data_IF_090443557177
#
_entry.id   IF_090443557177
#
_cell.length_a   1.000
_cell.length_b   1.000
_cell.length_c   1.000
_cell.angle_alpha   90.00
_cell.angle_beta   90.00
_cell.angle_gamma   90.00
#
_symmetry.space_group_name_H-M   'P 1'
#
loop_
_entity.id
_entity.type
_entity.pdbx_description
1 polymer ?
#
# COMPACT_ATOMS: atom_id res chain seq x y z
N UNK A 1 -10.35 -14.13 35.60
CA UNK A 1 -9.12 -15.07 34.81
C UNK A 1 -9.65 -15.33 33.64
N UNK A 2 -10.61 -16.14 33.69
CA UNK A 2 -11.38 -16.98 32.16
C UNK A 2 -11.49 -15.80 31.28
N UNK A 3 -11.94 -14.41 31.35
CA UNK A 3 -11.95 -13.14 30.29
C UNK A 3 -10.60 -12.70 29.65
N UNK A 4 -9.69 -12.73 30.94
CA UNK A 4 -8.81 -11.98 29.99
C UNK A 4 -7.88 -13.21 29.37
N UNK A 5 -7.78 -14.58 29.76
CA UNK A 5 -7.52 -15.28 28.45
C UNK A 5 -8.21 -15.38 27.02
N UNK A 6 -9.33 -15.36 27.14
CA UNK A 6 -10.27 -15.48 26.09
C UNK A 6 -10.47 -14.07 25.08
N UNK A 7 -9.70 -12.73 25.64
CA UNK A 7 -9.19 -11.37 24.80
C UNK A 7 -7.56 -11.40 24.50
N UNK A 8 -6.64 -11.98 25.26
CA UNK A 8 -5.74 -12.16 24.77
C UNK A 8 -5.22 -13.78 23.60
N UNK A 9 -6.46 -14.63 23.45
CA UNK A 9 -6.04 -15.76 22.36
C UNK A 9 -6.84 -14.86 21.07
N UNK A 10 -8.06 -14.13 21.04
CA UNK A 10 -8.70 -13.34 19.89
C UNK A 10 -7.87 -12.22 19.38
N UNK A 11 -7.11 -11.66 20.93
CA UNK A 11 -5.72 -10.54 20.46
C UNK A 11 -4.50 -11.37 19.26
N UNK A 12 -4.27 -12.70 19.68
CA UNK A 12 -3.40 -13.44 19.01
C UNK A 12 -3.99 -14.43 18.01
N UNK A 13 -4.92 -14.54 17.48
CA UNK A 13 -5.72 -14.89 16.34
C UNK A 13 -6.07 -14.00 15.64
N UNK A 14 -6.18 -12.85 16.11
CA UNK A 14 -6.07 -11.57 14.80
C UNK A 14 -4.71 -11.04 14.55
N UNK A 15 -3.76 -11.02 15.28
CA UNK A 15 -2.48 -11.31 15.04
C UNK A 15 -1.84 -12.12 14.25
N UNK A 16 -2.01 -13.25 14.44
CA UNK A 16 -2.38 -14.43 13.48
C UNK A 16 -2.77 -13.76 11.82
N UNK A 17 -3.91 -13.53 12.05
CA UNK A 17 -4.47 -13.48 10.80
C UNK A 17 -3.83 -11.87 9.62
N UNK A 18 -3.39 -10.64 10.87
CA UNK A 18 -2.78 -9.82 9.85
C UNK A 18 -1.50 -10.27 9.82
N UNK A 19 -0.42 -10.39 10.08
CA UNK A 19 0.72 -11.04 10.59
C UNK A 19 0.76 -12.55 8.78
N UNK A 20 -0.57 -13.54 9.15
CA UNK A 20 -0.73 -14.35 7.49
C UNK A 20 -1.47 -13.19 6.70
N UNK A 21 -1.77 -12.26 6.66
CA UNK A 21 -2.09 -11.09 5.29
C UNK A 21 -1.14 -10.23 5.04
N UNK A 22 -0.31 -9.42 6.07
CA UNK A 22 1.36 -9.37 5.30
C UNK A 22 2.23 -10.45 4.91
N UNK A 23 2.37 -11.38 5.77
CA UNK A 23 3.09 -12.21 5.11
C UNK A 23 2.66 -12.73 3.47
N UNK A 24 1.10 -13.06 3.57
CA UNK A 24 0.71 -13.36 2.07
C UNK A 24 0.54 -12.31 1.10
N UNK A 25 0.72 -11.17 1.52
CA UNK A 25 1.02 -9.81 0.57
C UNK A 25 2.25 -10.06 0.17
N UNK A 26 3.16 -10.16 0.79
CA UNK A 26 5.09 -10.33 -0.08
C UNK A 26 4.91 -11.69 0.05
N UNK A 27 4.73 -12.64 0.80
CA UNK A 27 4.77 -14.08 -0.09
C UNK A 27 3.67 -13.52 -1.31
N UNK A 28 2.30 -13.34 -1.48
CA UNK A 28 2.06 -13.22 -2.85
C UNK A 28 2.60 -12.48 -3.74
N UNK A 29 3.54 -11.37 -3.29
CA UNK A 29 4.67 -10.30 -4.21
C UNK A 29 5.79 -11.56 -4.42
N UNK A 30 6.35 -12.09 -3.57
CA UNK A 30 7.53 -12.70 -3.71
C UNK A 30 7.07 -14.13 -4.64
N UNK A 31 6.00 -15.18 -4.61
CA UNK A 31 5.43 -16.18 -5.21
C UNK A 31 5.08 -15.28 -6.23
N UNK A 32 3.73 -14.32 -6.25
CA UNK A 32 3.65 -13.90 -7.69
C UNK A 32 4.83 -13.66 -8.87
N UNK A 33 6.22 -13.00 -8.60
CA UNK A 33 6.99 -13.43 -9.20
C UNK A 33 7.78 -14.73 -9.06
N UNK A 34 7.25 -15.85 -8.42
CA UNK A 34 7.42 -17.38 -9.13
C UNK A 34 6.48 -18.32 -9.07
N UNK A 35 5.27 -17.97 -8.99
CA UNK A 35 3.74 -18.31 -9.46
C UNK A 35 2.91 -17.52 -10.76
N UNK A 36 3.23 -18.10 -11.86
CA UNK A 36 2.95 -17.98 -13.07
C UNK A 36 2.26 -17.99 -13.85
N UNK A 37 1.21 -18.66 -12.67
CA UNK A 37 -0.25 -18.35 -12.74
C UNK A 37 -0.80 -17.38 -12.34
N UNK A 38 -0.38 -16.39 -11.79
CA UNK A 38 -1.01 -15.23 -10.95
C UNK A 38 -0.45 -14.16 -11.66
N UNK A 39 0.58 -14.30 -12.34
CA UNK A 39 1.47 -13.11 -13.44
C UNK A 39 0.40 -13.58 -14.68
N UNK A 40 0.13 -14.73 -15.36
CA UNK A 40 -0.25 -15.29 -16.18
C UNK A 40 -1.86 -14.44 -15.96
N UNK A 41 -2.78 -14.65 -15.42
CA UNK A 41 -3.87 -14.23 -14.90
C UNK A 41 -3.73 -12.17 -14.81
N UNK A 42 -2.76 -12.15 -14.12
CA UNK A 42 -2.70 -10.40 -14.01
C UNK A 42 -2.29 -10.35 -15.64
N UNK A 43 -1.60 -10.80 -16.29
CA UNK A 43 -1.43 -10.60 -17.46
C UNK A 43 -2.73 -10.43 -18.71
N UNK A 44 -3.64 -11.55 -18.55
CA UNK A 44 -4.40 -11.91 -18.84
C UNK A 44 -5.51 -11.02 -18.63
N UNK A 45 -5.60 -9.99 -17.18
CA UNK A 45 -6.32 -9.35 -16.98
C UNK A 45 -6.24 -7.27 -17.66
N UNK A 46 -4.68 -7.31 -17.59
CA UNK A 46 -4.32 -6.32 -18.10
C UNK A 46 -4.60 -6.50 -19.77
N UNK A 47 -4.57 -7.57 -20.22
CA UNK A 47 -4.69 -6.94 -21.62
C UNK A 47 -5.92 -7.11 -21.78
N UNK A 48 -7.11 -7.04 -21.44
CA UNK A 48 -8.38 -7.05 -21.35
C UNK A 48 -8.62 -5.59 -21.17
N UNK A 49 -7.89 -4.92 -19.96
CA UNK A 49 -8.27 -3.50 -19.87
C UNK A 49 -7.35 -2.37 -21.08
N UNK A 50 -6.19 -3.21 -21.89
CA UNK A 50 -6.22 -2.35 -23.22
C UNK A 50 -6.94 -2.58 -24.30
N UNK A 51 -7.92 -3.68 -24.27
CA UNK A 51 -9.03 -3.94 -25.24
C UNK A 51 -10.11 -2.53 -25.10
N UNK A 52 -10.52 -2.00 -24.22
CA UNK A 52 -11.30 -0.63 -24.51
C UNK A 52 -10.98 0.33 -25.26
N UNK A 53 -12.11 1.02 -26.06
CA UNK A 53 -12.15 1.79 -26.85
C UNK A 53 -11.92 3.00 -26.16
N UNK A 54 -12.20 3.32 -24.81
CA UNK A 54 -11.92 4.96 -24.79
C UNK A 54 -11.41 4.98 -23.03
N UNK A 55 -10.88 6.22 -22.38
CA UNK A 55 -10.44 6.04 -21.05
C UNK A 55 -11.47 6.00 -20.57
N UNK A 56 -12.76 6.79 -20.84
CA UNK A 56 -14.30 5.94 -19.31
C UNK A 56 -14.59 4.74 -19.30
N UNK A 57 -14.62 4.13 -19.98
CA UNK A 57 -14.67 2.64 -20.23
C UNK A 57 -13.47 1.95 -19.26
N UNK A 58 -12.29 2.46 -19.97
CA UNK A 58 -10.61 1.70 -19.04
C UNK A 58 -11.32 2.21 -17.53
N UNK A 59 -11.51 3.46 -17.20
CA UNK A 59 -11.62 3.93 -15.61
C UNK A 59 -12.66 3.21 -14.74
N UNK A 60 -13.83 3.29 -15.81
CA UNK A 60 -15.02 2.13 -15.25
C UNK A 60 -14.47 0.89 -15.22
N UNK A 61 -14.01 -0.17 -15.89
CA UNK A 61 -13.05 -1.26 -15.74
C UNK A 61 -12.23 -1.47 -14.48
N UNK A 62 -11.73 -0.56 -14.51
CA UNK A 62 -11.14 -0.44 -13.34
C UNK A 62 -11.70 -0.42 -11.50
N UNK A 63 -12.47 0.59 -11.83
CA UNK A 63 -13.38 0.80 -10.46
C UNK A 63 -14.35 -0.74 -10.41
N UNK A 64 -14.39 -1.56 -11.59
CA UNK A 64 -15.37 -2.55 -12.12
C UNK A 64 -14.10 -3.94 -11.17
N UNK A 65 -13.38 -4.19 -11.35
CA UNK A 65 -12.20 -4.61 -10.85
C UNK A 65 -11.82 -4.92 -9.15
N UNK A 66 -11.57 -3.34 -9.34
CA UNK A 66 -11.57 -3.03 -7.77
C UNK A 66 -12.73 -3.33 -6.61
N UNK A 67 -13.94 -3.27 -7.09
CA UNK A 67 -15.11 -3.67 -6.60
C UNK A 67 -15.68 -5.46 -6.43
N UNK A 68 -14.57 -5.94 -7.12
CA UNK A 68 -14.85 -7.48 -7.20
C UNK A 68 -13.50 -8.06 -6.67
N UNK A 69 -12.76 -7.31 -6.03
CA UNK A 69 -11.37 -7.70 -5.00
C UNK A 69 -10.66 -8.18 -6.06
N UNK A 70 -10.53 -8.03 -8.08
CA UNK A 70 -9.44 -8.46 -8.35
C UNK A 70 -8.41 -7.16 -8.83
N UNK A 71 -8.63 -6.20 -8.47
CA UNK A 71 -7.59 -4.90 -8.33
C UNK A 71 -6.70 -5.48 -7.46
N UNK A 72 -5.69 -6.13 -7.45
CA UNK A 72 -4.54 -7.01 -6.76
C UNK A 72 -3.19 -6.31 -7.13
N UNK A 73 -2.31 -6.88 -6.18
CA UNK A 73 -0.83 -5.92 -6.29
C UNK A 73 -0.30 -6.41 -7.83
N UNK A 74 -0.59 -8.04 -8.21
CA UNK A 74 0.44 -8.36 -9.63
C UNK A 74 -0.06 -7.60 -10.55
N UNK A 75 -1.26 -6.87 -10.32
CA UNK A 75 -2.04 -6.69 -11.44
C UNK A 75 -1.63 -4.94 -11.65
N UNK A 76 -1.37 -4.23 -10.63
CA UNK A 76 -0.89 -3.04 -10.58
C UNK A 76 0.64 -3.32 -11.11
N UNK A 77 0.91 -4.05 -10.46
CA UNK A 77 2.41 -4.38 -10.90
C UNK A 77 3.04 -5.08 -12.46
N UNK A 78 1.85 -5.61 -13.12
CA UNK A 78 1.80 -5.50 -14.21
C UNK A 78 2.14 -4.45 -15.21
N UNK A 79 0.89 -3.91 -15.15
CA UNK A 79 0.87 -2.34 -15.56
C UNK A 79 1.88 -1.43 -15.32
N UNK A 80 2.36 -1.09 -13.97
CA UNK A 80 3.86 -0.64 -13.50
C UNK A 80 5.03 -1.08 -14.63
N UNK A 81 5.15 -2.15 -15.01
CA UNK A 81 6.24 -2.75 -15.60
C UNK A 81 5.87 -2.26 -17.27
N UNK A 82 4.42 -2.11 -17.79
CA UNK A 82 3.70 -2.13 -18.91
C UNK A 82 4.32 -0.43 -18.79
N UNK A 83 4.02 0.56 -18.19
CA UNK A 83 4.08 1.77 -18.30
C UNK A 83 5.45 2.04 -18.66
N UNK A 84 6.27 1.73 -17.33
CA UNK A 84 7.68 2.45 -17.48
C UNK A 84 8.41 1.83 -18.89
N UNK A 85 8.22 0.91 -19.16
CA UNK A 85 8.72 -0.17 -20.39
C UNK A 85 8.14 1.03 -21.62
N UNK A 86 7.12 1.17 -21.97
CA UNK A 86 6.11 2.61 -22.69
C UNK A 86 7.10 3.89 -22.50
N UNK A 87 7.16 4.42 -21.31
CA UNK A 87 7.84 5.73 -21.16
C UNK A 87 9.28 5.89 -21.83
N UNK A 88 10.16 4.41 -21.59
CA UNK A 88 11.09 5.06 -21.74
C UNK A 88 11.30 4.66 -23.35
N UNK A 89 10.96 3.99 -23.90
CA UNK A 89 10.89 3.20 -25.44
C UNK A 89 10.58 5.08 -26.10
N UNK A 90 11.99 4.88 -26.95
CA UNK A 90 11.57 6.08 -28.14
C UNK A 90 10.98 6.29 -29.17
N UNK A 91 10.31 4.36 -29.49
CA UNK A 91 9.64 4.08 -30.68
C UNK A 91 7.75 4.35 -30.15
N UNK A 92 7.71 4.59 -29.15
CA UNK A 92 5.98 4.78 -28.58
C UNK A 92 5.71 5.80 -28.55
N UNK A 93 4.64 6.35 -29.64
CA UNK A 93 3.81 8.39 -29.72
C UNK A 93 3.77 8.21 -28.02
N UNK A 94 3.56 9.63 -28.39
CA UNK A 94 3.76 10.47 -26.69
C UNK A 94 1.96 9.93 -26.34
N UNK A 95 1.38 9.89 -26.87
CA UNK A 95 -0.24 9.80 -26.93
C UNK A 95 -0.22 8.74 -26.16
N UNK A 96 0.02 7.47 -26.87
CA UNK A 96 -0.05 6.04 -25.90
C UNK A 96 0.87 5.90 -24.68
N UNK A 97 2.01 6.87 -24.58
CA UNK A 97 2.25 7.01 -23.13
C UNK A 97 1.27 7.55 -22.05
N UNK A 98 0.95 8.35 -22.42
CA UNK A 98 -0.06 9.36 -21.51
C UNK A 98 -1.17 8.77 -21.34
N UNK A 99 -2.04 7.53 -22.30
CA UNK A 99 -3.09 6.41 -22.06
C UNK A 99 -2.68 5.52 -20.65
N UNK A 100 -1.35 5.32 -21.30
CA UNK A 100 -0.82 4.53 -20.22
C UNK A 100 -0.66 4.31 -19.19
N UNK A 101 0.03 6.20 -18.51
CA UNK A 101 0.10 6.57 -17.28
C UNK A 101 -1.48 6.35 -16.55
N UNK A 102 -2.22 7.18 -17.54
CA UNK A 102 -3.40 7.60 -17.10
C UNK A 102 -3.81 6.26 -16.57
N UNK A 103 -3.82 4.73 -17.43
CA UNK A 103 -4.51 3.45 -16.75
C UNK A 103 -3.46 3.11 -15.55
N UNK A 104 -2.17 3.31 -15.04
CA UNK A 104 -1.48 3.00 -14.50
C UNK A 104 -1.76 3.57 -12.73
N UNK A 105 -2.02 4.90 -13.06
CA UNK A 105 -1.95 5.70 -12.06
C UNK A 105 -3.64 5.52 -11.60
N UNK A 106 -4.57 5.75 -12.16
CA UNK A 106 -6.04 5.55 -11.90
C UNK A 106 -5.87 3.98 -11.37
N UNK A 107 -5.01 3.22 -11.49
CA UNK A 107 -4.92 1.59 -10.76
C UNK A 107 -4.29 1.55 -9.43
N UNK A 108 -3.12 2.59 -9.52
CA UNK A 108 -2.50 2.81 -8.30
C UNK A 108 -3.29 3.74 -7.25
N UNK A 109 -4.30 4.35 -7.69
CA UNK A 109 -5.13 5.20 -6.58
C UNK A 109 -6.20 4.78 -6.64
N UNK A 110 -6.94 3.36 -6.87
CA UNK A 110 -8.39 2.79 -6.52
C UNK A 110 -7.54 1.93 -5.55
N UNK A 111 -6.60 1.22 -6.05
CA UNK A 111 -5.78 0.14 -5.09
C UNK A 111 -5.36 1.06 -3.88
N UNK A 112 -5.30 2.51 -3.63
CA UNK A 112 -4.67 2.94 -2.59
C UNK A 112 -5.75 3.33 -2.06
N UNK A 113 -6.93 3.47 -2.55
CA UNK A 113 -8.47 3.89 -1.47
C UNK A 113 -8.77 2.44 -0.91
N UNK A 114 -8.15 1.69 -1.38
CA UNK A 114 -8.60 0.38 -0.24
C UNK A 114 -7.96 -0.27 0.97
N UNK A 115 -6.49 0.50 0.75
CA UNK A 115 -5.99 -0.05 1.90
C UNK A 115 -6.79 0.57 3.26
N UNK A 116 -6.66 0.17 4.19
CA UNK A 116 -6.84 0.77 5.93
C UNK A 116 -6.66 1.97 6.17
N UNK A 117 -7.15 2.27 6.66
CA UNK A 117 -7.18 4.17 6.83
C UNK A 117 -5.68 4.34 7.60
N UNK A 118 -5.78 3.61 8.45
CA UNK A 118 -4.08 3.70 9.09
C UNK A 118 -3.13 3.59 8.27
N UNK A 119 -3.30 2.78 7.06
CA UNK A 119 -1.95 2.98 6.22
C UNK A 119 -2.06 3.92 5.58
N UNK A 120 -3.47 4.68 5.02
CA UNK A 120 -2.95 5.58 4.19
C UNK A 120 -2.81 7.28 4.94
N UNK A 121 -3.32 7.39 6.47
CA UNK A 121 -2.29 8.38 7.16
C UNK A 121 -1.18 7.98 7.52
N UNK A 122 -0.47 6.98 7.46
CA UNK A 122 1.13 6.59 8.06
C UNK A 122 1.44 7.11 6.06
N UNK A 123 1.26 6.95 5.36
CA UNK A 123 1.77 7.17 4.03
C UNK A 123 1.62 8.76 3.84
N UNK A 124 0.43 9.19 4.03
CA UNK A 124 0.40 10.73 4.34
C UNK A 124 1.60 11.30 5.20
N UNK A 125 1.66 11.17 6.90
CA UNK A 125 2.72 11.42 7.30
C UNK A 125 3.95 11.39 6.80
N UNK A 126 4.31 10.32 5.94
CA UNK A 126 5.43 10.09 5.24
C UNK A 126 5.93 10.76 3.83
N UNK A 127 5.12 11.24 3.43
CA UNK A 127 4.90 12.23 3.01
C UNK A 127 4.93 14.01 3.11
N UNK A 128 4.72 14.04 4.51
CA UNK A 128 4.30 14.95 5.34
C UNK A 128 5.92 15.72 5.65
N UNK A 129 6.57 16.69 5.31
CA UNK A 129 8.50 16.88 5.58
C UNK A 129 8.93 16.45 6.48
N UNK A 130 10.10 16.78 6.37
CA UNK A 130 11.03 15.90 7.27
C UNK A 130 11.32 16.66 8.88
N UNK A 131 10.91 17.82 8.67
CA UNK A 131 10.68 18.59 10.06
C UNK A 131 9.77 17.67 11.18
N UNK A 132 10.63 17.25 12.22
CA UNK A 132 9.51 17.09 13.30
C UNK A 132 8.41 17.43 13.69
N UNK A 133 7.75 19.27 13.53
CA UNK A 133 6.67 19.75 14.01
C UNK A 133 5.70 19.53 13.03
N UNK A 134 6.20 19.26 11.67
CA UNK A 134 5.17 18.84 10.39
C UNK A 134 4.46 17.56 10.76
N UNK A 135 5.45 16.80 10.72
CA UNK A 135 5.05 14.88 11.35
C UNK A 135 4.09 15.17 12.65
N UNK A 136 4.43 16.13 13.59
CA UNK A 136 3.76 16.18 15.12
C UNK A 136 2.17 16.45 14.57
N UNK A 137 2.03 17.78 13.95
CA UNK A 137 1.05 18.56 13.29
C UNK A 137 -0.03 17.43 12.36
N UNK A 138 0.33 16.63 11.87
CA UNK A 138 -0.29 15.60 10.95
C UNK A 138 -0.69 14.47 11.70
N UNK A 139 -0.34 14.14 12.86
CA UNK A 139 -0.34 13.22 13.77
C UNK A 139 -1.88 13.59 14.87
N UNK A 140 -1.74 15.46 15.05
CA UNK A 140 -3.01 15.67 16.00
C UNK A 140 -3.73 16.04 14.93
N UNK A 141 -3.75 15.79 13.61
CA UNK A 141 -4.99 16.31 12.95
C UNK A 141 -5.16 14.91 12.38
N UNK A 142 -4.48 13.89 12.31
CA UNK A 142 -4.90 12.11 12.34
C UNK A 142 -5.50 11.36 13.49
N UNK A 143 -5.58 12.24 14.57
CA UNK A 143 -6.27 11.58 16.04
C UNK A 143 -6.88 12.39 16.26
N UNK A 144 -7.47 13.43 15.57
CA UNK A 144 -8.51 14.36 15.89
C UNK A 144 -9.84 13.96 15.15
N UNK A 145 -10.37 13.35 16.15
CA UNK A 145 -11.60 13.11 15.59
C UNK A 145 -12.99 13.54 14.43
N UNK A 146 -12.90 13.54 13.70
CA UNK A 146 -13.89 14.28 12.82
C UNK A 146 -14.84 13.66 11.41
N UNK A 147 -15.65 14.14 11.26
CA UNK A 147 -16.62 13.44 9.72
C UNK A 147 -15.20 12.93 8.64
N UNK A 148 -15.65 11.50 8.56
CA UNK A 148 -14.38 10.99 7.43
C UNK A 148 -15.33 10.95 5.99
N UNK A 149 -14.23 11.67 5.12
CA UNK A 149 -14.30 12.19 3.64
C UNK A 149 -13.28 11.93 2.72
N UNK A 150 -13.60 10.61 2.11
CA UNK A 150 -12.60 10.44 0.93
C UNK A 150 -13.42 11.23 -0.24
N UNK A 151 -12.75 12.38 -0.80
CA UNK A 151 -12.90 12.89 -2.33
C UNK A 151 -11.95 12.35 -3.12
N UNK A 152 -11.91 12.84 -4.40
CA UNK A 152 -10.79 12.23 -5.56
C UNK A 152 -9.74 12.49 -5.21
N UNK A 153 -9.68 13.89 -4.46
CA UNK A 153 -8.12 14.44 -4.25
C UNK A 153 -7.66 14.57 -2.55
N UNK A 154 -8.71 14.15 -1.61
CA UNK A 154 -8.50 14.67 -0.03
C UNK A 154 -9.14 13.34 0.03
N UNK A 155 -8.45 13.08 1.61
CA UNK A 155 -9.03 12.43 2.78
C UNK A 155 -8.59 12.59 4.16
N UNK A 156 -10.17 13.19 4.32
CA UNK A 156 -10.34 13.13 5.46
C UNK A 156 -10.48 12.27 6.48
N UNK A 157 -9.08 11.47 6.95
CA UNK A 157 -9.61 10.47 7.59
C UNK A 157 -8.70 10.50 8.75
N UNK A 158 -9.40 9.88 10.31
CA UNK A 158 -8.44 9.73 11.44
C UNK A 158 -8.40 8.31 11.45
N UNK A 159 -7.89 8.36 13.06
CA UNK A 159 -7.08 6.82 13.78
C UNK A 159 -7.14 7.41 15.01
N UNK A 160 -7.17 5.94 15.70
CA UNK A 160 -6.73 6.60 16.97
C UNK A 160 -5.27 5.75 17.38
N UNK A 161 -4.36 6.40 18.42
CA UNK A 161 -2.85 6.75 18.60
C UNK A 161 -2.68 5.12 18.22
N UNK A 162 -3.30 4.36 19.04
CA UNK A 162 -2.56 2.57 19.27
C UNK A 162 -2.74 1.67 18.16
N UNK A 163 -3.78 2.19 16.97
CA UNK A 163 -4.44 1.38 15.64
C UNK A 163 -3.31 2.07 15.00
N UNK A 164 -2.77 3.39 15.09
CA UNK A 164 -1.61 3.89 13.34
C UNK A 164 -0.27 2.88 13.98
N UNK A 165 0.23 2.90 15.86
CA UNK A 165 1.08 2.65 16.33
C UNK A 165 1.48 1.29 15.85
N UNK A 166 0.16 0.48 16.22
CA UNK A 166 -0.05 -1.31 15.66
C UNK A 166 0.35 -1.58 14.25
N UNK A 167 -0.23 -0.18 13.45
CA UNK A 167 0.53 -0.81 11.71
C UNK A 167 2.28 -0.30 11.57
N UNK A 168 2.19 0.74 12.30
CA UNK A 168 3.41 0.82 12.31
C UNK A 168 4.77 -0.14 13.12
N UNK A 169 4.47 -0.61 14.24
CA UNK A 169 5.67 -1.51 13.95
C UNK A 169 4.91 -2.80 13.48
N UNK A 170 3.92 -3.25 13.00
CA UNK A 170 3.76 -4.41 12.19
C UNK A 170 4.47 -4.31 10.94
N UNK A 171 4.92 -3.08 10.56
CA UNK A 171 5.79 -2.98 9.17
C UNK A 171 7.73 -3.00 9.82
N UNK A 172 7.51 -2.50 10.59
CA UNK A 172 8.82 -1.95 11.71
C UNK A 172 9.43 -3.51 12.02
N UNK A 173 8.70 -4.50 12.12
CA UNK A 173 8.82 -5.93 12.25
C UNK A 173 8.96 -6.39 11.54
N UNK A 174 8.03 -6.83 10.47
CA UNK A 174 8.53 -7.22 9.10
C UNK A 174 9.69 -6.79 8.63
N UNK A 175 10.52 -5.35 8.53
CA UNK A 175 11.88 -4.87 8.40
C UNK A 175 12.49 -5.74 8.93
N UNK A 176 12.56 -5.78 9.84
CA UNK A 176 13.60 -6.50 11.01
C UNK A 176 13.80 -7.94 10.84
N UNK A 177 12.80 -8.12 10.34
CA UNK A 177 12.78 -9.89 10.13
C UNK A 177 13.26 -10.42 9.10
N UNK A 178 13.39 -8.98 7.81
CA UNK A 178 13.80 -9.57 6.99
C UNK A 178 15.00 -9.21 6.08
N UNK A 179 16.06 -8.37 7.34
CA UNK A 179 17.14 -7.98 7.45
C UNK A 179 18.14 -8.71 7.36
N UNK A 180 17.48 -10.35 8.49
CA UNK A 180 18.07 -11.75 8.58
C UNK A 180 18.59 -12.61 7.72
N UNK A 181 17.63 -12.63 6.26
CA UNK A 181 17.59 -13.29 5.95
C UNK A 181 18.37 -13.79 4.60
N UNK A 182 19.73 -14.01 4.39
CA UNK A 182 20.69 -13.57 3.39
C UNK A 182 20.00 -14.15 1.77
N UNK A 183 19.06 -13.78 1.00
CA UNK A 183 18.83 -14.20 0.00
C UNK A 183 18.00 -12.95 -0.75
N UNK A 184 18.02 -11.84 -0.06
CA UNK A 184 17.53 -10.71 -0.89
C UNK A 184 18.09 -10.14 -1.90
N UNK A 185 18.34 -10.81 -3.06
CA UNK A 185 18.96 -10.09 -4.52
C UNK A 185 18.13 -9.62 -5.41
N UNK A 186 17.91 -8.47 -5.27
CA UNK A 186 16.50 -7.91 -6.50
C UNK A 186 16.57 -6.55 -5.82
N UNK A 187 14.80 -5.96 -7.01
CA UNK A 187 14.74 -4.36 -6.67
C UNK A 187 13.79 -4.52 -5.35
N UNK A 188 13.69 -5.84 -4.48
CA UNK A 188 13.00 -5.90 -2.74
C UNK A 188 14.11 -5.10 -2.48
N UNK A 189 15.24 -4.97 -2.74
CA UNK A 189 15.97 -4.28 -1.46
C UNK A 189 16.19 -2.69 -1.68
N UNK A 190 15.79 -1.92 -3.29
CA UNK A 190 15.41 -0.93 -2.92
C UNK A 190 14.17 0.05 -2.89
N UNK A 191 12.75 -0.99 -2.32
CA UNK A 191 11.82 -1.04 -1.72
C UNK A 191 11.83 -0.60 -0.36
N UNK A 192 13.12 -1.09 0.41
CA UNK A 192 13.75 -0.42 1.91
C UNK A 192 14.25 0.91 2.06
N UNK A 193 13.88 1.47 1.38
CA UNK A 193 15.13 3.05 1.71
C UNK A 193 14.91 2.91 3.39
N UNK A 194 16.12 3.26 3.78
CA UNK A 194 16.74 3.58 5.44
C UNK A 194 16.10 4.42 5.28
N UNK A 195 15.67 5.58 4.99
CA UNK A 195 15.09 6.96 4.97
C UNK A 195 13.86 6.97 5.50
N UNK A 196 13.32 6.02 4.91
CA UNK A 196 11.46 5.70 5.34
C UNK A 196 11.08 4.78 6.46
N UNK A 197 12.32 4.07 6.74
CA UNK A 197 12.51 3.44 7.98
C UNK A 197 12.51 4.16 9.36
N UNK A 198 13.63 4.63 9.27
CA UNK A 198 13.96 6.05 10.04
C UNK A 198 12.84 7.00 10.43
N UNK A 199 12.47 7.47 9.02
CA UNK A 199 11.35 8.12 9.58
C UNK A 199 10.06 7.27 10.15
N UNK A 200 9.59 6.18 10.14
CA UNK A 200 8.46 5.22 10.73
C UNK A 200 9.00 5.43 12.01
N UNK A 201 10.41 5.59 12.47
CA UNK A 201 10.60 4.92 13.79
C UNK A 201 11.10 6.62 14.82
N UNK A 202 10.60 7.38 14.20
CA UNK A 202 10.58 8.75 14.01
C UNK A 202 8.92 9.50 15.10
N UNK A 203 8.39 9.34 13.43
CA UNK A 203 6.70 8.77 13.69
C UNK A 203 6.70 8.61 15.20
N UNK A 204 6.66 6.95 15.01
CA UNK A 204 6.61 6.05 16.44
C UNK A 204 7.27 6.67 18.02
N UNK A 205 8.24 7.15 17.92
CA UNK A 205 8.94 7.95 18.75
C UNK A 205 8.11 8.75 19.23
N UNK A 206 7.41 9.79 18.46
CA UNK A 206 6.07 10.84 18.71
C UNK A 206 4.91 10.41 19.14
N UNK A 207 4.81 9.21 18.68
CA UNK A 207 3.17 8.80 19.03
C UNK A 207 3.29 8.43 20.59
N UNK A 208 4.63 7.44 20.80
CA UNK A 208 4.57 6.90 22.39
C UNK A 208 4.73 7.53 22.97
N UNK A 209 5.65 9.37 23.09
CA UNK A 209 6.10 10.00 23.71
C UNK A 209 5.37 10.86 23.60
N UNK A 210 3.86 11.45 23.03
CA UNK A 210 2.87 12.47 23.27
C UNK A 210 1.66 12.04 22.99
N UNK A 211 1.41 10.69 22.58
CA UNK A 211 -0.09 10.19 22.46
C UNK A 211 -0.66 8.85 23.25
N UNK A 212 0.07 8.43 24.04
CA UNK A 212 0.14 7.48 24.46
C UNK A 212 0.42 7.91 26.02
#
# INVERSE_FOLDING_TARGET
>A
EARSDADADAARDDLARTASRLLSICEAFDEATRDTETLETAAENFQELLQVETLEEMNQKIDQLAGEGKLDPALVLTAAKAYMSVKESPMVEEEVKDVMAHLYFKMKETMGRQQPKEVRILKHLLAVGDDPRDIRNGLEEAFTPGPELTTEDEDFLFCEAPALLKTIDAVLTAYEQQQGKASITGQAAELMQPEVIEKMKQIKGQIEGTFL
#
